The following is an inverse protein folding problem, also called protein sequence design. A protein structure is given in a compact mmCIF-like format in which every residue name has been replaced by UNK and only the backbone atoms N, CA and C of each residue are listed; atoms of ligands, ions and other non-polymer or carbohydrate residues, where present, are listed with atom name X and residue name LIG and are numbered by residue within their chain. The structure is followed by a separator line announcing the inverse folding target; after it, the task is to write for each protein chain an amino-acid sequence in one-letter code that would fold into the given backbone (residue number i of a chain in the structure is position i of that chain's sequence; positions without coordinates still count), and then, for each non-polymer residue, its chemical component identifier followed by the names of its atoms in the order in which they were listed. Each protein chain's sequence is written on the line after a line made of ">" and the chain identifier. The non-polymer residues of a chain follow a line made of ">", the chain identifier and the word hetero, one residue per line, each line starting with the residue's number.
data_IF_176438323908
#
_entry.id   IF_176438323908
#
_cell.length_a   1.000
_cell.length_b   1.000
_cell.length_c   1.000
_cell.angle_alpha   90.00
_cell.angle_beta   90.00
_cell.angle_gamma   90.00
#
_symmetry.space_group_name_H-M   'P 1'
#
loop_
_entity.id
_entity.type
_entity.pdbx_description
1 polymer ?
#
# COMPACT_ATOMS: atom_id res chain seq x y z
N UNK A 1 13.59 -39.16 -45.29
CA UNK A 1 14.53 -38.99 -43.92
C UNK A 1 15.46 -40.46 -44.49
N UNK A 2 16.58 -39.89 -44.28
CA UNK A 2 17.84 -40.68 -44.80
C UNK A 2 17.70 -41.90 -44.04
N UNK A 3 18.14 -43.29 -44.53
CA UNK A 3 18.50 -44.96 -44.51
C UNK A 3 19.26 -44.08 -42.44
N UNK A 4 18.66 -45.47 -41.89
CA UNK A 4 20.03 -45.33 -40.44
C UNK A 4 21.19 -45.87 -41.03
N UNK A 5 21.90 -45.91 -41.03
CA UNK A 5 23.85 -45.91 -40.50
C UNK A 5 23.92 -47.29 -39.95
N UNK A 6 24.16 -48.52 -40.65
CA UNK A 6 24.67 -49.45 -40.22
C UNK A 6 25.80 -50.38 -39.86
N UNK A 7 26.88 -50.81 -39.72
CA UNK A 7 27.77 -51.13 -39.83
C UNK A 7 27.62 -52.50 -39.39
N UNK A 8 28.24 -53.85 -40.41
CA UNK A 8 28.01 -55.09 -40.45
C UNK A 8 29.29 -55.51 -40.52
N UNK A 9 29.82 -56.50 -39.64
CA UNK A 9 30.92 -57.33 -39.92
C UNK A 9 30.71 -59.06 -39.91
N UNK A 10 31.33 -59.47 -40.38
CA UNK A 10 31.26 -60.75 -40.91
C UNK A 10 32.59 -61.28 -41.52
N UNK A 11 33.20 -62.26 -41.37
CA UNK A 11 34.58 -62.67 -42.31
C UNK A 11 34.03 -63.44 -43.47
N UNK A 12 32.66 -63.81 -43.52
CA UNK A 12 32.22 -65.01 -44.32
C UNK A 12 31.54 -64.14 -45.28
N UNK A 13 32.22 -63.53 -46.68
CA UNK A 13 31.17 -62.74 -47.80
C UNK A 13 30.30 -63.25 -48.30
N UNK A 14 29.50 -64.63 -48.06
CA UNK A 14 28.30 -65.13 -48.24
C UNK A 14 27.21 -64.25 -47.14
N UNK A 15 27.56 -64.69 -45.99
CA UNK A 15 27.30 -63.97 -45.53
C UNK A 15 26.54 -62.46 -45.47
N UNK A 16 27.63 -61.76 -45.35
CA UNK A 16 27.93 -60.39 -45.66
C UNK A 16 26.74 -59.83 -47.24
N UNK A 17 26.62 -60.74 -47.77
CA UNK A 17 25.77 -60.56 -49.08
C UNK A 17 24.53 -60.38 -48.93
N UNK A 18 23.97 -62.53 -47.92
CA UNK A 18 23.09 -62.09 -47.63
C UNK A 18 22.40 -61.02 -46.63
N UNK A 19 22.95 -60.74 -46.03
CA UNK A 19 22.59 -59.15 -44.90
C UNK A 19 22.46 -58.62 -46.03
N UNK A 20 23.51 -57.87 -47.24
CA UNK A 20 23.15 -56.71 -47.35
C UNK A 20 22.01 -57.03 -48.39
N UNK A 21 21.26 -57.94 -49.01
CA UNK A 21 20.23 -57.90 -49.74
C UNK A 21 19.03 -57.99 -48.83
N UNK A 22 19.38 -58.52 -47.69
CA UNK A 22 17.80 -57.72 -46.88
C UNK A 22 18.01 -56.39 -46.17
N UNK A 23 19.14 -56.30 -45.81
CA UNK A 23 18.80 -54.87 -45.07
C UNK A 23 19.43 -53.68 -46.08
N UNK A 24 19.82 -53.39 -46.72
CA UNK A 24 19.91 -52.65 -48.03
C UNK A 24 18.99 -51.78 -48.38
N UNK A 25 17.64 -51.87 -48.46
CA UNK A 25 16.43 -51.26 -48.61
C UNK A 25 15.92 -50.10 -47.11
N UNK A 26 16.24 -51.04 -45.85
CA UNK A 26 16.37 -49.92 -45.15
C UNK A 26 16.85 -48.79 -44.47
N UNK A 27 18.54 -50.03 -44.24
CA UNK A 27 19.69 -49.25 -43.92
C UNK A 27 20.68 -48.67 -44.92
N UNK A 28 21.68 -47.94 -44.65
CA UNK A 28 22.83 -47.20 -45.21
C UNK A 28 23.66 -48.28 -44.63
N UNK A 29 24.20 -49.14 -45.47
CA UNK A 29 25.46 -50.33 -44.99
C UNK A 29 26.84 -50.02 -45.19
N UNK A 30 27.84 -50.33 -43.98
CA UNK A 30 28.84 -50.29 -44.46
C UNK A 30 29.81 -51.68 -43.98
N UNK A 31 29.89 -52.56 -45.30
CA UNK A 31 30.24 -53.81 -44.65
C UNK A 31 32.16 -54.19 -45.01
N UNK A 32 32.15 -54.94 -43.55
CA UNK A 32 33.73 -55.27 -43.60
C UNK A 32 33.55 -56.77 -43.40
N UNK A 33 34.95 -57.28 -43.68
CA UNK A 33 35.57 -58.95 -43.87
C UNK A 33 36.45 -59.27 -42.81
N UNK A 34 36.75 -57.97 -42.69
CA UNK A 34 38.02 -57.79 -41.34
C UNK A 34 37.42 -56.86 -40.39
N UNK A 35 37.46 -57.96 -38.91
CA UNK A 35 37.13 -56.59 -37.55
C UNK A 35 37.68 -55.01 -37.21
N UNK A 36 39.41 -55.47 -37.78
CA UNK A 36 40.14 -54.28 -37.39
C UNK A 36 40.10 -53.19 -38.80
N UNK A 37 39.81 -53.36 -39.57
CA UNK A 37 39.66 -52.23 -40.65
C UNK A 37 37.84 -51.82 -40.28
N UNK A 38 37.19 -52.84 -39.85
CA UNK A 38 35.81 -52.31 -39.50
C UNK A 38 36.15 -51.26 -37.88
N UNK A 39 37.14 -51.69 -37.32
CA UNK A 39 37.26 -50.81 -35.97
C UNK A 39 37.74 -48.97 -36.57
N UNK A 40 38.67 -49.10 -37.53
CA UNK A 40 39.41 -47.84 -37.91
C UNK A 40 38.00 -47.22 -38.68
N UNK A 41 37.48 -47.74 -39.90
CA UNK A 41 35.92 -47.20 -40.44
C UNK A 41 35.29 -46.64 -39.04
N UNK A 42 34.95 -47.38 -38.30
CA UNK A 42 33.99 -46.40 -37.03
C UNK A 42 34.77 -45.83 -35.87
N UNK A 43 36.23 -45.26 -35.90
CA UNK A 43 36.62 -44.68 -35.20
C UNK A 43 37.18 -42.96 -35.99
N UNK A 44 36.35 -43.63 -37.39
CA UNK A 44 36.24 -42.29 -38.14
C UNK A 44 34.86 -41.46 -38.24
N UNK A 45 34.11 -42.68 -38.69
CA UNK A 45 32.88 -42.58 -39.10
C UNK A 45 31.84 -43.46 -37.88
N UNK A 46 31.43 -42.45 -37.24
CA UNK A 46 30.73 -43.90 -35.86
C UNK A 46 29.27 -43.66 -36.12
N UNK A 47 28.92 -44.92 -36.30
CA UNK A 47 27.27 -45.41 -36.92
C UNK A 47 26.50 -45.87 -36.02
N UNK A 48 25.17 -45.43 -36.06
CA UNK A 48 24.02 -45.21 -34.66
C UNK A 48 23.95 -46.88 -34.30
N UNK A 49 24.23 -48.20 -35.29
CA UNK A 49 23.88 -49.07 -35.43
C UNK A 49 25.00 -50.09 -35.23
N UNK A 50 25.14 -51.09 -35.03
CA UNK A 50 26.67 -52.04 -35.18
C UNK A 50 26.09 -53.27 -35.62
N UNK A 51 26.30 -54.42 -36.40
CA UNK A 51 26.19 -55.51 -36.05
C UNK A 51 27.47 -56.60 -36.59
N UNK A 52 27.50 -57.22 -35.83
CA UNK A 52 29.03 -58.38 -36.13
C UNK A 52 28.69 -59.88 -36.04
N UNK A 53 29.43 -60.76 -36.48
CA UNK A 53 29.32 -62.09 -36.30
C UNK A 53 30.28 -62.36 -35.03
N UNK A 54 29.99 -63.45 -34.26
CA UNK A 54 30.69 -63.74 -33.13
C UNK A 54 32.06 -64.22 -33.06
N UNK A 55 31.78 -65.26 -34.28
CA UNK A 55 33.27 -65.72 -34.36
C UNK A 55 33.97 -65.56 -35.95
N UNK A 56 35.14 -64.82 -35.66
CA UNK A 56 36.21 -63.74 -36.73
C UNK A 56 37.71 -64.31 -36.04
N UNK A 57 38.15 -64.04 -37.19
CA UNK A 57 40.00 -65.08 -37.03
C UNK A 57 41.00 -64.09 -36.26
N UNK A 58 40.68 -62.62 -36.74
CA UNK A 58 41.88 -61.76 -35.88
C UNK A 58 41.23 -60.96 -34.25
N UNK A 59 39.88 -61.16 -34.34
CA UNK A 59 39.45 -60.37 -33.01
C UNK A 59 37.72 -61.29 -33.19
N UNK A 60 37.18 -61.13 -32.00
CA UNK A 60 35.71 -62.22 -32.37
C UNK A 60 34.76 -61.20 -31.69
N UNK A 61 33.70 -61.01 -32.33
CA UNK A 61 32.37 -59.96 -32.33
C UNK A 61 32.22 -59.25 -30.49
N UNK A 62 32.67 -59.74 -30.02
CA UNK A 62 32.03 -59.53 -28.47
C UNK A 62 33.48 -58.38 -28.00
N UNK A 63 34.59 -58.56 -28.34
CA UNK A 63 36.06 -57.98 -28.00
C UNK A 63 35.74 -56.80 -29.15
N UNK A 64 35.19 -56.69 -30.54
CA UNK A 64 35.16 -55.71 -31.06
C UNK A 64 33.95 -54.45 -31.03
N UNK A 65 32.89 -55.09 -30.89
CA UNK A 65 31.52 -54.70 -29.96
C UNK A 65 32.45 -53.88 -28.47
N UNK A 66 32.94 -54.22 -27.66
CA UNK A 66 33.57 -53.76 -26.77
C UNK A 66 34.55 -52.53 -26.87
N UNK A 67 35.35 -52.65 -27.71
CA UNK A 67 35.86 -51.02 -28.16
C UNK A 67 34.85 -49.97 -29.39
N UNK A 68 34.05 -50.39 -29.43
CA UNK A 68 33.29 -49.83 -30.32
C UNK A 68 32.36 -49.15 -29.02
N UNK A 69 31.92 -49.82 -27.89
CA UNK A 69 31.28 -49.20 -27.00
C UNK A 69 31.69 -48.27 -25.79
N UNK A 70 33.29 -48.22 -25.95
CA UNK A 70 34.23 -47.20 -25.76
C UNK A 70 34.19 -46.13 -25.95
N UNK A 71 34.15 -46.25 -27.68
CA UNK A 71 34.28 -44.87 -28.78
C UNK A 71 32.76 -44.05 -28.62
N UNK A 72 32.15 -45.54 -28.74
CA UNK A 72 30.66 -44.53 -28.75
C UNK A 72 29.72 -45.24 -28.10
N UNK A 73 29.56 -45.13 -26.61
CA UNK A 73 28.54 -45.83 -25.55
C UNK A 73 26.88 -45.61 -26.17
N UNK A 74 26.89 -44.36 -27.20
CA UNK A 74 24.94 -44.69 -27.14
C UNK A 74 24.79 -45.38 -28.62
N UNK A 75 25.74 -45.61 -29.08
CA UNK A 75 25.37 -46.59 -30.23
C UNK A 75 24.61 -48.24 -29.74
N UNK A 76 23.92 -49.01 -30.47
CA UNK A 76 22.95 -50.05 -30.20
C UNK A 76 24.00 -51.25 -31.19
N UNK A 77 24.49 -51.93 -30.51
CA UNK A 77 25.52 -53.21 -30.95
C UNK A 77 24.86 -54.36 -30.81
N UNK A 78 24.72 -55.37 -31.91
CA UNK A 78 24.30 -56.62 -31.55
C UNK A 78 25.24 -57.46 -32.47
N UNK A 79 24.96 -58.38 -32.11
CA UNK A 79 25.82 -59.97 -32.02
C UNK A 79 25.55 -60.71 -32.93
N UNK A 80 25.76 -61.42 -33.85
CA UNK A 80 25.04 -63.11 -35.13
C UNK A 80 26.41 -63.76 -34.19
N UNK A 81 25.19 -65.02 -33.89
CA UNK A 81 25.76 -66.11 -33.10
C UNK A 81 25.32 -67.15 -33.47
N UNK A 82 25.89 -68.67 -33.64
CA UNK A 82 26.18 -69.70 -34.06
C UNK A 82 25.25 -70.37 -32.34
N UNK A 83 24.90 -71.70 -32.94
CA UNK A 83 24.59 -72.16 -31.45
C UNK A 83 25.19 -72.75 -30.70
N UNK A 84 26.52 -72.79 -30.86
CA UNK A 84 27.58 -73.37 -29.89
C UNK A 84 27.99 -72.52 -28.85
N UNK A 85 27.98 -70.75 -29.21
CA UNK A 85 28.44 -70.06 -28.68
C UNK A 85 27.32 -68.95 -27.40
N UNK A 86 26.05 -69.77 -27.17
CA UNK A 86 25.18 -69.02 -26.62
C UNK A 86 25.63 -68.64 -24.80
N UNK A 87 26.52 -68.99 -24.24
CA UNK A 87 27.25 -68.70 -23.16
C UNK A 87 27.89 -67.71 -22.94
N UNK A 88 29.01 -67.63 -24.07
CA UNK A 88 29.69 -66.30 -24.12
C UNK A 88 29.06 -65.03 -24.77
N UNK A 89 27.53 -65.27 -25.07
CA UNK A 89 27.18 -64.20 -25.80
C UNK A 89 26.15 -63.94 -24.59
N UNK A 90 25.34 -64.50 -24.12
CA UNK A 90 24.95 -64.13 -22.47
C UNK A 90 25.76 -62.70 -21.40
N UNK A 91 27.27 -64.01 -21.42
CA UNK A 91 28.67 -63.02 -20.63
C UNK A 91 28.30 -61.25 -21.37
N UNK A 92 28.59 -61.13 -22.42
CA UNK A 92 28.85 -60.20 -23.40
C UNK A 92 27.47 -59.20 -23.41
N UNK A 93 26.35 -59.73 -23.05
CA UNK A 93 25.42 -59.52 -22.87
C UNK A 93 24.81 -58.82 -21.37
N UNK A 94 25.33 -59.26 -20.61
CA UNK A 94 25.26 -59.28 -18.71
C UNK A 94 26.43 -57.70 -18.60
N UNK A 95 27.61 -57.76 -19.42
CA UNK A 95 28.66 -56.74 -19.47
C UNK A 95 28.15 -55.19 -19.82
N UNK A 96 26.98 -55.53 -20.44
CA UNK A 96 26.40 -54.24 -21.54
C UNK A 96 27.19 -54.01 -22.75
N UNK A 97 27.59 -54.50 -23.34
CA UNK A 97 28.64 -54.91 -24.62
C UNK A 97 27.63 -54.37 -25.76
N UNK A 98 26.62 -55.47 -25.51
CA UNK A 98 25.80 -55.46 -26.91
C UNK A 98 24.68 -55.15 -26.53
N UNK A 99 23.32 -55.00 -27.18
CA UNK A 99 22.36 -54.69 -27.25
C UNK A 99 21.56 -55.85 -27.67
N UNK A 100 21.10 -56.30 -28.29
CA UNK A 100 20.87 -57.24 -28.69
C UNK A 100 21.71 -58.78 -29.08
N UNK A 101 21.00 -59.85 -29.31
CA UNK A 101 22.21 -60.77 -30.49
C UNK A 101 20.92 -61.59 -31.40
N UNK A 102 21.53 -62.43 -32.38
CA UNK A 102 20.59 -62.86 -33.54
C UNK A 102 21.17 -64.28 -33.44
N UNK A 103 20.24 -65.74 -33.41
CA UNK A 103 20.92 -66.73 -33.89
C UNK A 103 20.73 -66.86 -35.39
N UNK A 104 22.34 -67.90 -35.80
CA UNK A 104 22.50 -68.17 -37.39
C UNK A 104 21.65 -69.68 -37.75
N UNK A 105 20.82 -69.47 -38.48
CA UNK A 105 20.15 -68.77 -39.37
C UNK A 105 18.91 -67.55 -38.64
N UNK A 106 19.11 -66.34 -39.09
CA UNK A 106 18.24 -64.98 -38.31
C UNK A 106 17.21 -65.07 -39.37
N UNK A 107 16.12 -64.80 -38.84
CA UNK A 107 14.27 -64.30 -39.75
C UNK A 107 15.24 -62.56 -40.21
N UNK A 108 14.77 -62.65 -41.31
CA UNK A 108 15.16 -61.01 -41.66
C UNK A 108 13.88 -60.16 -41.15
N UNK A 109 13.05 -60.26 -40.60
CA UNK A 109 11.76 -59.69 -40.69
C UNK A 109 11.75 -58.60 -39.02
N UNK A 110 12.26 -59.98 -37.82
CA UNK A 110 12.41 -59.90 -36.78
C UNK A 110 14.08 -58.81 -36.97
N UNK A 111 14.85 -59.41 -37.19
CA UNK A 111 16.51 -58.56 -37.66
C UNK A 111 15.97 -57.14 -37.98
N UNK A 112 15.26 -56.72 -39.27
CA UNK A 112 15.20 -55.53 -39.02
C UNK A 112 14.08 -54.79 -38.18
N UNK A 113 13.41 -55.35 -37.63
CA UNK A 113 12.87 -54.50 -36.47
C UNK A 113 13.09 -54.64 -35.53
N UNK A 114 14.05 -55.26 -35.03
CA UNK A 114 14.78 -55.17 -33.97
C UNK A 114 15.85 -53.97 -33.99
N UNK A 115 16.79 -53.74 -35.16
CA UNK A 115 17.68 -53.07 -35.81
C UNK A 115 16.59 -51.41 -35.67
N UNK A 116 15.55 -51.32 -36.44
CA UNK A 116 14.47 -50.15 -36.33
C UNK A 116 14.76 -49.73 -35.08
N UNK A 117 13.67 -50.40 -33.72
CA UNK A 117 13.52 -50.14 -32.58
C UNK A 117 14.44 -49.73 -31.56
N UNK A 118 16.00 -50.47 -32.19
CA UNK A 118 17.16 -49.68 -31.60
C UNK A 118 17.27 -48.54 -31.64
N UNK A 119 16.92 -48.35 -33.35
CA UNK A 119 17.81 -46.91 -33.68
C UNK A 119 16.56 -45.84 -33.42
N UNK A 120 15.63 -45.95 -33.49
CA UNK A 120 14.41 -45.45 -32.32
C UNK A 120 14.85 -45.08 -31.07
N UNK A 121 15.43 -46.21 -30.46
CA UNK A 121 15.98 -45.73 -28.81
C UNK A 121 17.13 -44.72 -29.55
N UNK A 122 17.97 -45.39 -30.01
CA UNK A 122 18.84 -44.36 -29.89
C UNK A 122 18.75 -42.79 -29.93
N UNK A 123 17.82 -42.27 -31.51
CA UNK A 123 17.24 -40.96 -31.38
C UNK A 123 16.67 -40.43 -30.31
N UNK A 124 16.06 -40.78 -29.47
CA UNK A 124 15.49 -40.61 -28.14
C UNK A 124 16.55 -40.16 -27.02
N UNK A 125 17.59 -41.30 -26.98
CA UNK A 125 18.52 -41.05 -26.00
C UNK A 125 19.15 -39.65 -26.45
N UNK A 126 19.87 -39.18 -27.84
CA UNK A 126 20.46 -38.44 -28.30
C UNK A 126 19.52 -36.78 -28.09
N UNK A 127 18.22 -36.81 -28.75
CA UNK A 127 17.50 -35.86 -28.37
C UNK A 127 17.34 -35.66 -26.59
N UNK A 128 16.87 -36.22 -26.24
CA UNK A 128 17.49 -36.29 -24.15
C UNK A 128 18.73 -35.93 -23.82
N UNK A 129 19.62 -36.39 -24.39
CA UNK A 129 21.12 -35.30 -23.59
C UNK A 129 20.81 -33.92 -24.27
N UNK A 130 20.80 -33.86 -25.74
CA UNK A 130 20.39 -32.44 -26.07
C UNK A 130 19.99 -31.47 -25.13
N UNK A 131 18.45 -32.03 -25.05
CA UNK A 131 17.42 -31.23 -24.09
C UNK A 131 17.84 -30.64 -22.72
N UNK A 132 18.59 -31.73 -21.94
CA UNK A 132 19.19 -31.75 -20.41
C UNK A 132 20.30 -30.58 -20.88
N UNK A 133 21.08 -30.83 -21.40
CA UNK A 133 22.02 -29.44 -22.17
C UNK A 133 21.79 -28.10 -21.99
N UNK A 134 20.49 -27.84 -23.01
CA UNK A 134 20.41 -26.97 -23.15
C UNK A 134 19.31 -26.65 -22.22
N UNK A 135 18.56 -26.98 -21.59
CA UNK A 135 17.87 -26.91 -19.89
C UNK A 135 18.83 -26.67 -18.93
N UNK A 136 19.67 -26.87 -18.83
CA UNK A 136 20.99 -26.89 -17.54
C UNK A 136 21.45 -25.45 -18.06
N UNK A 137 21.81 -25.30 -19.15
CA UNK A 137 22.02 -23.90 -19.99
C UNK A 137 21.18 -22.37 -19.12
N UNK A 138 20.06 -22.85 -19.96
CA UNK A 138 18.58 -21.76 -19.23
C UNK A 138 18.85 -21.87 -17.86
N UNK A 139 18.63 -23.30 -17.47
CA UNK A 139 18.09 -22.70 -15.63
C UNK A 139 19.34 -21.92 -14.98
N UNK A 140 20.74 -22.09 -15.21
CA UNK A 140 22.01 -21.21 -15.05
C UNK A 140 21.30 -19.59 -15.65
N UNK A 141 21.23 -18.93 -16.43
CA UNK A 141 20.73 -17.82 -16.79
C UNK A 141 19.71 -17.58 -16.57
N UNK A 142 18.70 -18.25 -15.94
CA UNK A 142 17.45 -17.79 -14.91
C UNK A 142 18.06 -17.63 -13.63
N UNK A 143 18.96 -18.27 -13.15
CA UNK A 143 19.45 -18.18 -11.87
C UNK A 143 19.86 -16.98 -11.70
N UNK A 144 21.04 -15.97 -12.50
CA UNK A 144 21.53 -15.28 -12.43
C UNK A 144 20.57 -14.25 -12.86
N UNK A 145 19.34 -14.38 -13.50
CA UNK A 145 18.78 -13.28 -13.59
C UNK A 145 17.79 -12.86 -12.77
N UNK A 146 17.49 -14.14 -12.10
CA UNK A 146 16.82 -13.73 -11.06
C UNK A 146 17.19 -13.26 -9.77
N UNK A 147 18.76 -13.84 -9.49
CA UNK A 147 19.41 -13.09 -8.02
C UNK A 147 19.54 -11.69 -8.50
N UNK A 148 19.87 -11.36 -9.91
CA UNK A 148 20.00 -9.32 -10.20
C UNK A 148 18.64 -8.97 -9.68
N UNK A 149 17.75 -9.36 -10.39
CA UNK A 149 16.14 -8.97 -10.26
C UNK A 149 16.00 -8.79 -8.62
N UNK A 150 16.39 -9.87 -7.76
CA UNK A 150 15.69 -9.75 -6.53
C UNK A 150 16.94 -8.74 -5.80
N UNK A 151 18.20 -8.21 -6.03
CA UNK A 151 18.63 -6.86 -5.84
C UNK A 151 18.38 -6.10 -5.95
N UNK A 152 17.54 -5.85 -7.59
CA UNK A 152 17.15 -4.53 -7.67
C UNK A 152 15.92 -4.70 -7.31
N UNK A 153 14.88 -5.18 -6.64
CA UNK A 153 13.67 -5.08 -6.44
C UNK A 153 14.28 -4.91 -4.56
N UNK A 154 15.21 -5.00 -4.25
CA UNK A 154 15.64 -4.71 -2.83
C UNK A 154 16.23 -3.40 -2.71
N UNK A 155 16.66 -3.12 -3.56
CA UNK A 155 17.05 -1.67 -4.07
C UNK A 155 15.98 -0.47 -3.86
N UNK A 156 14.66 -0.73 -5.02
CA UNK A 156 13.98 -0.37 -4.47
C UNK A 156 12.48 -0.23 -3.42
N UNK A 157 12.92 -1.15 -3.36
CA UNK A 157 11.83 -1.17 -2.15
C UNK A 157 12.42 -0.38 -0.77
N UNK A 158 13.99 -0.19 -0.78
CA UNK A 158 14.50 0.54 0.67
C UNK A 158 14.80 1.81 -0.19
N UNK A 159 14.38 2.50 -1.20
CA UNK A 159 14.38 3.58 -1.71
C UNK A 159 13.10 4.25 -1.52
N UNK A 160 11.66 2.86 -1.74
CA UNK A 160 10.21 3.25 -1.53
C UNK A 160 9.79 3.75 -0.08
N UNK A 161 10.74 2.88 1.05
CA UNK A 161 10.68 3.33 2.19
C UNK A 161 11.46 4.97 2.70
N UNK A 162 12.43 4.90 2.12
CA UNK A 162 12.67 6.14 2.63
C UNK A 162 12.42 7.23 1.93
N UNK A 163 11.39 7.00 0.83
CA UNK A 163 10.39 8.66 0.52
C UNK A 163 9.69 8.47 1.38
N UNK A 164 8.38 7.18 1.09
CA UNK A 164 7.54 7.47 1.99
C UNK A 164 7.56 7.79 3.40
N UNK A 165 8.72 7.90 4.28
CA UNK A 165 8.96 8.16 5.47
C UNK A 165 9.23 9.41 5.10
N UNK A 166 10.18 9.93 4.65
CA UNK A 166 10.41 11.54 4.31
C UNK A 166 9.26 12.72 3.45
N UNK A 167 8.18 11.69 3.14
CA UNK A 167 6.78 12.34 2.61
C UNK A 167 6.07 12.46 3.93
N UNK A 168 6.07 11.56 4.86
CA UNK A 168 5.05 11.41 5.68
C UNK A 168 5.96 12.74 6.48
N UNK A 169 7.21 13.01 7.05
CA UNK A 169 7.65 13.62 7.55
C UNK A 169 7.48 14.94 7.23
N UNK A 170 7.51 15.42 5.96
CA UNK A 170 7.13 16.84 5.52
C UNK A 170 5.83 17.42 4.95
N UNK A 171 4.75 16.15 5.30
CA UNK A 171 3.20 15.89 5.66
C UNK A 171 2.50 16.54 6.56
N UNK A 172 3.45 15.92 7.83
CA UNK A 172 3.51 16.13 9.17
C UNK A 172 3.89 18.08 9.69
N UNK A 173 5.29 18.33 8.77
CA UNK A 173 5.47 19.49 9.26
C UNK A 173 4.77 20.75 8.55
N UNK A 174 4.37 20.27 7.31
CA UNK A 174 2.95 21.24 6.70
C UNK A 174 2.59 21.47 7.38
N UNK A 175 1.32 20.25 8.28
CA UNK A 175 0.18 20.47 8.94
C UNK A 175 0.96 21.51 10.23
N UNK A 176 1.75 20.61 10.76
CA UNK A 176 1.94 22.07 11.96
C UNK A 176 2.12 23.40 11.57
N UNK A 177 2.92 23.75 10.44
CA UNK A 177 2.93 25.03 10.38
C UNK A 177 2.27 25.84 9.54
N UNK A 178 1.37 24.92 8.94
CA UNK A 178 -0.26 25.49 8.86
C UNK A 178 -1.19 25.79 10.11
N UNK A 179 -0.86 24.82 11.31
CA UNK A 179 -1.65 25.08 12.33
C UNK A 179 -0.90 26.02 13.18
N UNK A 180 0.34 26.71 13.08
CA UNK A 180 0.70 27.65 13.77
C UNK A 180 0.39 28.70 12.96
N UNK A 181 0.11 28.70 11.73
CA UNK A 181 0.02 30.26 11.00
C UNK A 181 -1.60 30.43 11.30
N UNK A 182 -2.16 29.49 11.52
CA UNK A 182 -4.14 30.08 11.71
C UNK A 182 -3.72 30.38 12.76
N UNK A 183 -3.46 29.70 14.07
CA UNK A 183 -3.16 30.37 15.56
C UNK A 183 -2.50 32.07 15.38
N UNK A 184 -1.71 32.12 14.42
CA UNK A 184 -0.66 33.00 14.31
C UNK A 184 -1.67 34.66 14.44
N UNK A 185 -2.69 33.96 13.03
CA UNK A 185 -3.46 34.99 12.55
C UNK A 185 -4.74 35.29 13.73
N UNK A 186 -5.49 34.22 14.21
CA UNK A 186 -6.33 33.82 14.74
C UNK A 186 -5.93 35.17 16.34
N UNK A 187 -4.89 34.82 16.96
CA UNK A 187 -4.31 35.66 18.03
C UNK A 187 -4.10 36.90 17.52
N UNK A 188 -3.61 37.52 16.57
CA UNK A 188 -3.61 38.67 16.04
C UNK A 188 -5.31 39.22 15.34
N UNK A 189 -6.02 38.64 15.07
CA UNK A 189 -7.50 39.35 15.47
C UNK A 189 -7.94 39.43 16.66
N UNK A 190 -7.48 38.35 17.46
CA UNK A 190 -7.57 38.98 18.78
C UNK A 190 -7.14 39.86 19.77
N UNK A 191 -5.95 40.47 19.22
CA UNK A 191 -4.85 41.39 19.53
C UNK A 191 -5.52 42.72 18.81
N UNK A 192 -6.74 42.97 18.28
CA UNK A 192 -6.95 43.85 17.50
C UNK A 192 -8.50 44.27 17.83
N UNK A 193 -8.62 43.40 19.19
CA UNK A 193 -9.72 43.26 19.67
C UNK A 193 -9.33 43.24 21.56
N UNK A 194 -9.00 44.32 22.26
CA UNK A 194 -8.19 44.21 23.36
C UNK A 194 -9.31 43.82 24.47
N UNK A 195 -10.58 43.84 24.36
CA UNK A 195 -11.34 43.38 25.53
C UNK A 195 -11.77 41.40 25.68
N UNK A 196 -11.63 40.91 24.52
CA UNK A 196 -11.91 39.70 24.65
C UNK A 196 -10.64 38.53 23.85
N UNK A 197 -9.65 38.68 24.64
CA UNK A 197 -9.13 37.77 23.71
C UNK A 197 -9.21 36.48 24.37
N UNK A 198 -9.05 35.44 23.31
CA UNK A 198 -9.12 34.11 23.54
C UNK A 198 -10.44 33.52 23.12
N UNK A 199 -11.85 34.26 23.04
CA UNK A 199 -13.00 33.61 23.00
C UNK A 199 -13.03 32.77 21.23
N UNK A 200 -12.35 33.28 20.62
CA UNK A 200 -12.54 32.44 19.35
C UNK A 200 -11.97 30.88 19.35
N UNK A 201 -10.76 30.54 20.46
CA UNK A 201 -10.36 29.27 20.78
C UNK A 201 -11.62 28.30 21.74
N UNK A 202 -12.69 28.99 22.25
CA UNK A 202 -14.00 28.55 23.45
C UNK A 202 -14.66 28.29 21.97
N UNK A 203 -14.78 29.23 21.39
CA UNK A 203 -15.80 28.95 19.87
C UNK A 203 -15.83 28.03 19.10
N UNK A 204 -14.20 28.24 18.43
CA UNK A 204 -13.72 27.17 17.56
C UNK A 204 -14.33 25.37 18.48
N UNK A 205 -13.52 25.18 19.43
CA UNK A 205 -13.52 24.02 20.12
C UNK A 205 -15.31 23.73 20.27
N UNK A 206 -15.90 24.41 21.16
CA UNK A 206 -17.26 24.12 21.15
C UNK A 206 -17.92 23.77 19.63
N UNK A 207 -17.46 24.44 19.19
CA UNK A 207 -18.08 24.39 17.23
C UNK A 207 -17.78 22.78 16.63
N UNK A 208 -16.34 22.33 17.08
CA UNK A 208 -16.13 20.81 16.82
C UNK A 208 -16.19 19.82 17.45
N UNK A 209 -16.66 20.28 19.05
CA UNK A 209 -17.48 19.34 19.45
C UNK A 209 -18.95 18.69 19.21
N UNK A 210 -19.41 20.17 18.72
CA UNK A 210 -21.13 19.77 18.13
C UNK A 210 -20.54 19.03 17.26
N UNK A 211 -19.53 19.48 15.91
CA UNK A 211 -19.77 18.49 14.97
C UNK A 211 -19.16 16.98 14.94
N UNK A 212 -18.59 16.74 16.01
CA UNK A 212 -18.46 15.29 16.32
C UNK A 212 -19.44 14.51 16.83
N UNK A 213 -20.12 15.05 17.85
CA UNK A 213 -21.59 15.17 18.35
C UNK A 213 -22.87 14.78 17.23
N UNK A 214 -22.32 15.10 15.99
CA UNK A 214 -23.44 15.20 14.69
C UNK A 214 -23.10 13.84 13.88
N UNK A 215 -21.54 13.48 14.49
CA UNK A 215 -20.81 12.10 13.81
C UNK A 215 -20.24 12.73 12.20
N UNK A 216 -20.11 14.01 12.26
CA UNK A 216 -19.03 14.56 11.30
C UNK A 216 -17.24 13.58 11.19
N UNK A 217 -17.30 13.49 10.09
CA UNK A 217 -15.77 13.11 9.91
C UNK A 217 -14.85 13.96 10.81
N UNK A 218 -13.35 13.15 10.74
CA UNK A 218 -12.06 14.37 11.20
C UNK A 218 -11.72 15.69 10.81
N UNK A 219 -12.15 15.83 9.72
CA UNK A 219 -11.53 16.71 8.39
C UNK A 219 -12.80 17.73 8.76
N UNK A 220 -14.12 17.24 8.46
CA UNK A 220 -15.14 17.98 8.67
C UNK A 220 -15.10 18.52 10.01
N UNK A 221 -14.91 18.30 11.24
CA UNK A 221 -14.78 18.60 12.51
C UNK A 221 -13.56 19.54 12.58
N UNK A 222 -12.58 19.40 11.57
CA UNK A 222 -11.68 20.14 11.81
C UNK A 222 -11.80 21.43 10.88
N UNK A 223 -11.85 21.30 10.00
CA UNK A 223 -12.68 22.63 8.74
C UNK A 223 -13.31 23.38 9.85
N UNK A 224 -14.94 23.05 10.44
CA UNK A 224 -15.47 23.99 11.78
C UNK A 224 -14.43 24.27 12.46
N UNK A 225 -13.78 23.89 13.15
CA UNK A 225 -12.93 24.30 14.02
C UNK A 225 -12.18 25.10 13.48
N UNK A 226 -11.33 25.46 12.54
CA UNK A 226 -10.64 26.46 11.86
C UNK A 226 -11.69 27.68 11.78
N UNK A 227 -12.56 27.48 11.05
CA UNK A 227 -13.67 28.15 10.97
C UNK A 227 -14.26 29.40 12.55
N UNK A 228 -13.97 28.27 12.98
CA UNK A 228 -14.74 29.04 14.35
C UNK A 228 -13.18 30.05 14.89
N UNK A 229 -12.04 29.70 14.68
CA UNK A 229 -10.93 30.44 14.93
C UNK A 229 -10.86 31.94 13.91
N UNK A 230 -11.19 31.71 12.74
CA UNK A 230 -11.07 32.47 11.95
C UNK A 230 -12.21 33.97 11.12
N UNK A 231 -13.04 33.20 12.11
CA UNK A 231 -15.00 34.12 11.91
C UNK A 231 -14.73 35.52 12.00
N UNK A 232 -13.82 36.20 12.62
CA UNK A 232 -13.60 37.11 13.03
C UNK A 232 -12.66 38.21 11.97
N UNK A 233 -11.88 37.37 10.85
CA UNK A 233 -11.54 37.94 10.14
C UNK A 233 -11.30 39.30 9.74
N UNK A 234 -12.66 39.80 8.99
CA UNK A 234 -13.12 40.70 8.83
C UNK A 234 -13.23 41.69 9.40
N UNK A 235 -13.00 41.24 10.52
CA UNK A 235 -13.33 42.66 12.10
C UNK A 235 -11.33 43.50 11.59
N UNK A 236 -10.96 43.18 11.59
CA UNK A 236 -10.07 44.28 11.19
C UNK A 236 -10.27 44.85 10.02
N UNK A 237 -10.77 44.71 8.95
CA UNK A 237 -11.44 46.11 8.35
C UNK A 237 -12.85 46.90 8.88
N UNK A 238 -12.99 47.00 10.33
CA UNK A 238 -14.00 47.62 11.15
C UNK A 238 -13.37 48.82 11.69
N UNK A 239 -14.04 50.12 11.58
CA UNK A 239 -13.68 50.86 12.47
C UNK A 239 -13.87 50.57 14.00
N UNK A 240 -13.11 51.21 14.66
CA UNK A 240 -12.39 50.62 16.22
C UNK A 240 -14.19 51.00 17.08
N UNK A 241 -14.64 52.17 16.76
CA UNK A 241 -15.50 52.72 17.52
C UNK A 241 -16.52 51.57 16.67
N UNK A 242 -17.23 50.52 16.19
CA UNK A 242 -17.79 49.69 16.11
C UNK A 242 -17.64 48.46 16.53
N UNK A 243 -16.03 47.82 17.16
CA UNK A 243 -15.87 46.94 17.63
C UNK A 243 -16.12 47.13 19.56
N UNK A 244 -16.26 48.10 19.95
CA UNK A 244 -15.91 48.47 21.60
C UNK A 244 -16.96 48.51 22.13
N UNK A 245 -18.40 48.80 21.66
CA UNK A 245 -19.74 48.47 21.66
C UNK A 245 -20.75 47.99 22.02
N UNK A 246 -21.38 47.16 22.87
CA UNK A 246 -22.41 46.36 22.33
C UNK A 246 -23.51 46.36 20.86
N UNK A 247 -23.40 45.24 20.25
CA UNK A 247 -24.23 45.02 19.12
C UNK A 247 -25.72 45.86 18.96
N UNK A 248 -26.37 46.17 20.14
CA UNK A 248 -27.55 46.11 20.08
C UNK A 248 -27.82 47.64 20.61
N UNK A 249 -26.56 48.81 20.54
CA UNK A 249 -26.52 49.71 20.82
C UNK A 249 -26.27 50.74 19.48
N UNK A 250 -25.80 49.60 18.78
CA UNK A 250 -25.89 50.19 17.28
C UNK A 250 -26.92 50.47 16.38
N UNK A 251 -27.07 51.52 15.77
CA UNK A 251 -27.92 51.83 14.75
C UNK A 251 -27.70 50.67 13.47
N UNK A 252 -28.69 51.27 12.80
CA UNK A 252 -29.28 50.16 11.75
C UNK A 252 -28.17 49.95 10.68
N UNK A 253 -27.03 51.67 10.69
CA UNK A 253 -26.99 51.68 9.25
C UNK A 253 -25.16 50.70 9.75
N UNK A 254 -24.81 51.60 11.57
CA UNK A 254 -23.71 50.65 11.78
C UNK A 254 -23.80 49.18 12.33
N UNK A 255 -24.99 48.42 12.48
CA UNK A 255 -25.65 47.08 12.41
C UNK A 255 -25.17 46.56 11.49
N UNK A 256 -25.92 47.20 10.22
CA UNK A 256 -25.35 46.07 8.29
C UNK A 256 -23.92 46.19 8.35
N UNK A 257 -23.08 47.57 8.56
CA UNK A 257 -21.87 47.63 8.49
C UNK A 257 -20.87 46.32 9.35
N UNK A 258 -21.23 46.73 11.03
CA UNK A 258 -20.96 45.89 11.42
C UNK A 258 -21.14 44.08 10.94
N UNK A 259 -22.41 43.34 10.39
CA UNK A 259 -22.33 42.38 9.77
C UNK A 259 -21.53 41.95 8.44
N UNK A 260 -21.34 43.45 7.92
CA UNK A 260 -20.35 43.24 6.73
C UNK A 260 -19.15 42.40 7.16
N UNK A 261 -18.60 42.32 8.48
CA UNK A 261 -17.33 41.60 8.55
C UNK A 261 -17.32 40.21 8.18
N UNK A 262 -18.51 39.29 7.91
CA UNK A 262 -18.49 37.93 7.64
C UNK A 262 -17.73 38.29 6.41
N UNK A 263 -18.85 38.45 5.46
CA UNK A 263 -18.06 38.82 3.63
C UNK A 263 -17.15 38.88 4.18
N UNK A 264 -16.38 40.51 4.80
CA UNK A 264 -15.43 40.63 4.50
C UNK A 264 -14.66 39.77 4.81
N UNK A 265 -14.26 38.95 5.61
CA UNK A 265 -13.26 37.75 6.36
C UNK A 265 -13.78 36.80 5.41
N UNK A 266 -14.65 36.14 4.58
CA UNK A 266 -14.94 35.39 3.69
C UNK A 266 -13.84 35.63 2.51
N UNK A 267 -13.96 37.06 2.14
CA UNK A 267 -13.37 37.52 0.77
C UNK A 267 -11.71 37.44 1.22
N UNK A 268 -11.33 37.74 2.71
CA UNK A 268 -9.96 37.77 2.87
C UNK A 268 -9.42 36.57 3.01
N UNK A 269 -9.85 35.20 2.73
CA UNK A 269 -9.70 34.06 3.10
C UNK A 269 -9.69 33.56 1.81
N UNK A 270 -10.45 33.72 0.75
CA UNK A 270 -10.67 33.53 -0.52
C UNK A 270 -9.27 32.90 -1.48
N UNK A 271 -8.21 33.77 -1.22
CA UNK A 271 -7.69 33.76 -1.90
C UNK A 271 -6.12 31.90 -1.78
N UNK A 272 -7.10 31.20 -0.67
CA UNK A 272 -6.35 30.65 0.24
C UNK A 272 -7.20 28.72 -0.28
N UNK A 273 -6.59 28.05 -1.27
CA UNK A 273 -7.96 26.93 -2.06
C UNK A 273 -8.02 26.14 -0.60
N UNK A 274 -7.14 25.94 0.51
CA UNK A 274 -7.36 24.87 1.98
C UNK A 274 -8.28 25.52 2.53
N UNK A 275 -8.41 26.86 1.99
CA UNK A 275 -9.63 27.72 3.42
C UNK A 275 -11.03 27.63 3.01
N UNK A 276 -11.32 26.94 1.24
CA UNK A 276 -12.43 27.63 0.60
C UNK A 276 -13.61 26.93 1.61
N UNK A 277 -13.55 25.61 2.33
CA UNK A 277 -14.44 25.28 2.99
C UNK A 277 -14.91 26.11 4.31
N UNK A 278 -13.86 26.55 4.76
CA UNK A 278 -13.71 27.42 6.14
C UNK A 278 -14.60 28.74 5.11
N UNK A 279 -14.25 29.32 4.23
CA UNK A 279 -14.75 30.61 3.82
C UNK A 279 -16.29 30.50 3.48
N UNK A 280 -16.41 29.29 2.97
CA UNK A 280 -18.11 28.80 2.36
C UNK A 280 -18.46 28.95 4.23
N UNK A 281 -18.25 28.38 5.42
CA UNK A 281 -18.81 28.21 6.41
C UNK A 281 -18.90 29.40 6.95
N UNK A 282 -17.46 30.46 6.85
CA UNK A 282 -18.12 32.02 7.34
C UNK A 282 -18.50 32.77 6.80
N UNK A 283 -18.89 32.83 5.41
CA UNK A 283 -20.20 33.32 4.75
C UNK A 283 -21.15 33.50 5.21
N UNK A 284 -21.97 32.28 5.52
CA UNK A 284 -22.91 31.45 5.60
C UNK A 284 -23.31 31.08 7.70
N UNK A 285 -22.71 32.60 8.39
CA UNK A 285 -22.67 32.33 9.23
C UNK A 285 -23.84 33.12 10.11
N UNK A 286 -24.54 34.29 9.28
CA UNK A 286 -25.30 35.18 9.49
C UNK A 286 -26.68 34.89 8.84
N UNK A 287 -26.76 33.21 8.32
CA UNK A 287 -28.26 32.94 8.12
C UNK A 287 -29.09 32.40 8.92
N UNK A 288 -30.38 32.43 8.81
CA UNK A 288 -30.86 31.96 9.71
C UNK A 288 -31.63 30.48 9.69
N UNK A 289 -32.29 29.79 10.44
CA UNK A 289 -32.49 28.81 10.15
C UNK A 289 -34.21 28.61 9.46
N UNK A 290 -34.81 29.71 9.54
CA UNK A 290 -35.76 30.17 8.91
C UNK A 290 -35.74 30.35 7.68
N UNK A 291 -34.63 31.11 7.34
CA UNK A 291 -34.15 31.51 6.09
C UNK A 291 -34.45 33.21 5.65
N UNK A 292 -34.44 33.47 7.31
CA UNK A 292 -34.75 35.30 6.74
C UNK A 292 -33.22 36.06 7.46
N UNK A 293 -32.43 35.22 7.24
CA UNK A 293 -30.58 35.24 7.18
C UNK A 293 -30.22 35.71 5.98
N UNK A 294 -29.22 36.09 6.09
CA UNK A 294 -28.46 36.59 4.73
C UNK A 294 -26.64 35.89 4.78
N UNK A 295 -26.17 36.10 3.62
CA UNK A 295 -26.41 36.83 2.35
C UNK A 295 -27.44 36.08 1.44
N UNK A 296 -27.63 35.11 1.54
CA UNK A 296 -28.55 33.88 0.26
C UNK A 296 -29.90 33.53 0.74
N UNK A 297 -30.41 33.82 1.96
CA UNK A 297 -31.23 33.94 2.11
C UNK A 297 -31.53 32.26 2.61
N UNK A 298 -30.44 31.40 2.92
CA UNK A 298 -30.67 29.99 2.67
C UNK A 298 -31.48 29.41 4.16
N UNK A 299 -32.11 28.57 3.54
CA UNK A 299 -33.10 27.92 5.39
C UNK A 299 -32.66 26.49 5.31
N UNK A 300 -33.00 26.06 6.83
CA UNK A 300 -32.69 24.53 7.00
C UNK A 300 -31.63 23.85 6.57
N UNK A 301 -31.30 23.10 6.20
CA UNK A 301 -30.09 22.12 5.69
C UNK A 301 -29.62 22.52 4.67
N UNK A 302 -30.13 23.53 3.82
CA UNK A 302 -29.27 24.40 2.78
C UNK A 302 -28.21 25.18 3.51
N UNK A 303 -28.30 25.23 4.86
CA UNK A 303 -27.37 26.45 5.40
C UNK A 303 -26.26 25.17 5.48
N UNK A 304 -24.92 25.37 5.67
CA UNK A 304 -24.02 24.83 5.34
C UNK A 304 -23.78 24.03 7.15
N UNK A 305 -23.95 23.03 7.37
CA UNK A 305 -23.73 22.76 8.78
C UNK A 305 -22.60 23.52 9.78
N UNK A 306 -21.26 23.53 9.47
CA UNK A 306 -21.26 24.51 9.99
C UNK A 306 -21.15 25.93 10.35
N UNK A 307 -21.67 26.86 9.18
CA UNK A 307 -22.35 27.97 9.84
C UNK A 307 -23.60 26.98 10.53
N UNK A 308 -24.36 26.43 11.02
CA UNK A 308 -25.22 26.31 11.37
C UNK A 308 -25.10 26.29 12.95
N UNK A 309 -24.03 25.77 13.13
CA UNK A 309 -22.79 25.15 14.64
C UNK A 309 -22.42 26.72 14.97
N UNK A 310 -21.75 27.50 13.99
CA UNK A 310 -20.71 28.87 14.25
C UNK A 310 -22.12 29.70 14.30
N UNK A 311 -23.34 29.82 14.24
CA UNK A 311 -23.96 30.57 14.40
C UNK A 311 -24.87 30.54 15.82
N UNK A 312 -24.60 29.06 16.06
CA UNK A 312 -25.70 29.09 17.38
C UNK A 312 -24.33 29.27 18.47
N UNK A 313 -23.23 28.60 18.36
CA UNK A 313 -21.79 28.98 18.95
C UNK A 313 -21.50 30.53 19.41
N UNK A 314 -21.13 31.22 18.57
CA UNK A 314 -21.20 32.46 18.40
C UNK A 314 -22.36 33.32 19.21
N UNK A 315 -23.35 33.03 19.06
CA UNK A 315 -24.71 33.63 19.60
C UNK A 315 -24.61 33.71 21.15
N UNK A 316 -24.36 32.36 21.48
CA UNK A 316 -24.15 32.22 22.94
C UNK A 316 -23.32 32.71 23.65
N UNK A 317 -21.52 32.76 23.10
CA UNK A 317 -20.81 32.98 23.28
C UNK A 317 -20.88 34.51 23.78
N UNK A 318 -21.15 35.52 22.89
CA UNK A 318 -21.24 37.04 22.57
C UNK A 318 -22.78 37.24 23.70
N UNK A 319 -23.59 36.96 24.17
CA UNK A 319 -24.46 36.85 24.93
C UNK A 319 -23.50 36.81 26.70
N UNK A 320 -22.73 35.66 26.52
CA UNK A 320 -22.27 35.25 28.00
C UNK A 320 -20.76 36.49 28.22
N UNK A 321 -20.01 37.04 27.34
CA UNK A 321 -19.12 37.80 27.72
C UNK A 321 -19.43 39.36 27.16
N UNK A 322 -20.50 39.79 26.96
CA UNK A 322 -21.38 41.01 27.24
C UNK A 322 -21.05 41.46 25.80
N UNK A 323 -20.94 40.92 24.37
CA UNK A 323 -20.81 41.77 23.20
C UNK A 323 -22.20 41.94 22.34
N UNK A 324 -23.41 41.14 22.97
CA UNK A 324 -24.31 41.17 21.99
C UNK A 324 -25.24 42.36 23.10
N UNK A 325 -24.95 42.90 24.31
CA UNK A 325 -25.49 43.82 25.11
C UNK A 325 -24.43 44.02 26.36
N UNK A 326 -25.17 45.67 27.02
CA UNK A 326 -24.20 46.03 27.30
C UNK A 326 -23.61 45.31 28.93
N UNK A 327 -24.37 44.30 29.48
CA UNK A 327 -24.15 43.39 30.95
C UNK A 327 -24.31 42.20 30.26
N UNK A 328 -23.25 42.03 30.78
CA UNK A 328 -22.61 39.96 30.48
C UNK A 328 -24.30 39.29 31.10
N UNK A 329 -24.38 38.27 30.25
CA UNK A 329 -25.87 37.65 30.86
C UNK A 329 -24.86 35.94 31.69
N UNK A 330 -25.75 35.47 32.66
CA UNK A 330 -25.53 34.45 33.36
C UNK A 330 -25.33 33.19 31.91
N UNK A 331 -24.92 31.90 32.22
CA UNK A 331 -24.77 31.17 31.32
C UNK A 331 -26.22 30.43 31.30
N UNK A 332 -27.11 30.15 32.44
CA UNK A 332 -28.53 29.91 32.52
C UNK A 332 -29.31 30.59 31.73
N UNK A 333 -29.51 31.54 31.93
CA UNK A 333 -30.11 33.09 31.22
C UNK A 333 -29.87 32.82 29.73
N UNK A 334 -28.23 32.63 29.29
CA UNK A 334 -27.87 32.97 27.92
C UNK A 334 -28.36 31.19 27.20
N UNK A 335 -28.95 30.29 28.16
CA UNK A 335 -29.53 28.97 27.46
C UNK A 335 -31.06 28.83 26.90
N UNK A 336 -31.53 30.09 28.36
CA UNK A 336 -33.25 30.01 28.13
C UNK A 336 -33.31 30.77 26.39
N UNK A 337 -32.47 32.29 26.24
CA UNK A 337 -32.91 32.91 25.34
C UNK A 337 -32.27 32.11 24.24
N UNK A 338 -30.95 31.24 23.83
CA UNK A 338 -31.21 30.08 22.51
C UNK A 338 -32.53 29.50 22.50
N UNK A 339 -32.93 29.09 23.77
CA UNK A 339 -33.86 27.79 23.71
C UNK A 339 -35.58 28.54 22.66
N UNK A 340 -35.21 30.13 22.99
CA UNK A 340 -36.70 30.97 22.34
C UNK A 340 -36.94 30.44 20.92
N UNK A 341 -35.15 30.98 20.33
CA UNK A 341 -34.85 31.17 19.35
C UNK A 341 -35.05 29.85 18.30
N UNK A 342 -35.43 28.32 18.72
CA UNK A 342 -35.36 27.41 18.43
C UNK A 342 -36.43 27.73 17.04
N UNK A 343 -35.66 26.62 15.75
CA UNK A 343 -36.51 26.90 14.65
C UNK A 343 -36.66 28.06 13.83
N UNK A 344 -36.60 29.41 14.32
CA UNK A 344 -36.36 30.66 13.68
C UNK A 344 -34.79 30.99 13.19
N UNK A 345 -34.09 31.14 14.07
CA UNK A 345 -32.53 31.43 14.46
C UNK A 345 -31.29 30.37 14.25
N UNK A 346 -31.91 29.12 14.72
CA UNK A 346 -31.08 27.92 15.09
C UNK A 346 -31.71 26.95 14.36
N UNK A 347 -30.93 26.03 14.46
CA UNK A 347 -31.19 24.06 13.89
C UNK A 347 -31.66 23.55 15.45
N UNK A 348 -32.94 23.40 15.57
CA UNK A 348 -33.73 22.50 17.20
C UNK A 348 -32.99 21.57 17.26
N UNK A 349 -32.31 20.37 16.15
CA UNK A 349 -31.76 19.62 16.71
C UNK A 349 -30.06 19.85 17.16
N UNK A 350 -29.20 21.11 16.51
CA UNK A 350 -27.90 21.14 16.99
C UNK A 350 -28.30 22.15 18.60
N UNK A 351 -29.18 22.97 18.93
CA UNK A 351 -29.27 23.32 19.58
C UNK A 351 -29.73 22.48 21.27
N UNK A 352 -30.84 21.77 20.86
CA UNK A 352 -30.50 20.52 21.41
C UNK A 352 -29.13 20.13 22.20
N UNK A 353 -27.96 19.70 21.28
CA UNK A 353 -26.88 19.10 22.13
C UNK A 353 -26.24 20.02 22.29
N UNK A 354 -26.43 21.43 21.95
CA UNK A 354 -25.44 21.86 23.05
C UNK A 354 -26.00 22.30 23.46
N UNK A 355 -27.18 22.73 24.06
CA UNK A 355 -27.55 22.79 25.49
C UNK A 355 -27.37 21.83 26.47
N UNK A 356 -27.30 20.47 26.52
CA UNK A 356 -26.74 19.59 26.70
C UNK A 356 -25.56 19.39 27.13
N UNK A 357 -24.40 19.76 26.07
CA UNK A 357 -23.10 19.99 26.48
C UNK A 357 -22.92 20.88 27.46
N UNK A 358 -23.46 21.89 27.53
CA UNK A 358 -23.77 23.00 28.67
C UNK A 358 -23.69 22.86 29.54
N UNK A 359 -24.80 22.05 29.93
CA UNK A 359 -25.51 21.28 31.19
C UNK A 359 -24.56 20.24 31.58
N UNK A 360 -23.43 19.64 31.08
CA UNK A 360 -22.79 18.90 31.38
C UNK A 360 -21.46 19.69 31.63
N UNK A 361 -21.45 21.09 32.06
CA UNK A 361 -20.22 21.75 32.32
C UNK A 361 -21.12 22.64 34.04
N UNK A 362 -19.94 22.24 34.68
CA UNK A 362 -20.30 22.82 36.02
C UNK A 362 -20.51 24.84 36.00
N UNK A 363 -21.99 25.34 36.55
CA UNK A 363 -21.57 26.69 36.83
C UNK A 363 -20.47 27.47 37.59
N UNK A 364 -19.79 27.70 36.39
CA UNK A 364 -19.08 29.15 36.96
C UNK A 364 -19.64 30.38 36.76
N UNK A 365 -19.40 31.23 37.78
CA UNK A 365 -19.99 32.57 37.67
C UNK A 365 -19.42 33.50 36.93
N UNK A 366 -18.49 33.05 36.50
CA UNK A 366 -17.83 34.22 35.41
C UNK A 366 -17.52 33.57 34.33
N UNK A 367 -17.91 34.26 33.42
CA UNK A 367 -17.71 34.11 31.86
C UNK A 367 -15.76 33.75 30.99
N UNK A 368 -15.51 34.26 32.24
CA UNK A 368 -13.98 34.42 32.02
C UNK A 368 -13.39 32.60 32.76
N UNK A 369 -14.02 32.14 33.48
CA UNK A 369 -14.13 30.87 34.07
C UNK A 369 -14.94 29.36 33.04
N UNK A 370 -15.20 29.60 32.19
CA UNK A 370 -15.90 28.71 31.48
C UNK A 370 -14.63 27.38 31.16
N UNK A 371 -14.82 26.50 31.60
CA UNK A 371 -14.09 24.95 31.24
C UNK A 371 -14.63 24.59 29.71
N UNK A 372 -13.68 23.98 29.09
CA UNK A 372 -13.89 23.79 27.71
C UNK A 372 -12.79 22.49 27.69
N UNK A 373 -13.64 21.42 26.78
CA UNK A 373 -12.47 20.27 26.39
C UNK A 373 -11.91 20.72 25.02
N UNK A 374 -10.45 20.38 25.08
CA UNK A 374 -9.96 20.51 23.50
C UNK A 374 -9.19 19.16 23.60
N UNK A 375 -8.90 19.19 22.05
CA UNK A 375 -8.14 17.90 21.76
C UNK A 375 -6.54 18.05 22.19
N UNK A 376 -6.62 16.89 22.14
CA UNK A 376 -4.53 16.87 22.50
C UNK A 376 -3.29 17.50 21.63
N UNK A 377 -4.03 17.77 20.08
CA UNK A 377 -3.68 18.73 19.03
C UNK A 377 -3.82 19.66 19.13
N UNK A 378 -4.55 20.55 20.02
CA UNK A 378 -4.76 21.75 20.50
C UNK A 378 -4.23 22.32 21.77
N UNK A 379 -3.43 21.73 22.35
CA UNK A 379 -2.82 21.80 23.56
C UNK A 379 -1.38 22.70 23.10
N UNK A 380 -1.38 24.26 23.80
CA UNK A 380 -0.35 24.88 23.42
C UNK A 380 0.22 25.30 25.05
N UNK A 381 1.32 25.66 25.02
CA UNK A 381 2.20 26.30 25.87
C UNK A 381 1.64 27.16 26.52
N UNK A 382 1.43 26.90 27.94
CA UNK A 382 0.92 28.24 28.85
C UNK A 382 -0.29 28.10 29.11
N UNK A 383 -1.27 26.61 29.09
CA UNK A 383 -2.86 26.81 29.28
C UNK A 383 -2.50 26.09 30.47
N UNK A 384 -3.33 26.31 31.36
CA UNK A 384 -3.84 25.69 32.32
C UNK A 384 -4.85 25.09 32.41
N UNK A 385 -4.62 23.46 33.37
CA UNK A 385 -5.41 22.13 33.33
C UNK A 385 -6.36 22.40 34.64
N UNK A 386 -7.93 22.51 34.34
CA UNK A 386 -9.10 22.66 34.93
C UNK A 386 -9.25 21.33 35.73
N UNK A 387 -8.79 20.20 34.76
CA UNK A 387 -8.88 19.12 35.38
C UNK A 387 -7.63 17.54 35.56
N UNK A 388 -7.54 16.87 36.39
CA UNK A 388 -6.50 16.13 35.77
C UNK A 388 -6.70 15.57 34.49
N UNK A 389 -5.83 14.86 33.81
CA UNK A 389 -6.01 14.03 32.53
C UNK A 389 -5.12 12.43 33.45
N UNK A 390 -6.08 11.93 33.51
CA UNK A 390 -6.40 10.66 33.10
C UNK A 390 -6.23 9.50 32.24
N UNK A 391 -5.47 8.35 32.36
CA UNK A 391 -5.52 7.47 31.51
C UNK A 391 -6.47 6.45 31.05
N UNK A 392 -6.49 5.45 30.25
CA UNK A 392 -7.58 4.60 29.98
C UNK A 392 -7.87 3.66 31.84
N UNK A 393 -6.68 3.56 32.82
CA UNK A 393 -6.47 2.73 34.09
C UNK A 393 -6.65 3.75 34.69
N UNK A 394 -7.33 4.79 34.42
CA UNK A 394 -7.42 6.20 35.94
C UNK A 394 -6.42 6.76 36.29
N UNK A 395 -5.58 6.29 35.92
CA UNK A 395 -4.00 6.67 36.51
C UNK A 395 -4.06 8.48 36.26
N UNK A 396 -3.51 9.49 36.82
CA UNK A 396 -3.39 10.58 36.30
C UNK A 396 -2.49 10.61 35.89
N UNK A 397 -2.20 11.64 34.77
CA UNK A 397 -0.96 12.05 33.72
C UNK A 397 -0.57 13.10 34.39
N UNK A 398 -1.84 14.15 34.33
CA UNK A 398 -1.33 15.38 34.68
C UNK A 398 -2.26 16.32 35.44
N UNK A 399 -1.89 16.91 36.39
CA UNK A 399 -2.56 17.20 37.90
C UNK A 399 -4.07 18.39 37.18
N UNK A 400 -4.73 18.67 37.92
CA UNK A 400 -5.39 20.41 37.77
C UNK A 400 -4.42 21.21 38.30
N UNK A 401 -4.25 22.15 37.45
CA UNK A 401 -3.67 23.66 37.66
C UNK A 401 -2.39 23.23 37.04
N UNK A 402 -1.63 22.38 36.32
CA UNK A 402 -0.79 22.31 35.42
C UNK A 402 -0.61 23.56 34.41
N UNK A 403 0.53 24.05 34.48
CA UNK A 403 0.65 24.83 33.51
C UNK A 403 1.20 23.73 32.43
N UNK A 404 0.46 24.09 30.74
CA UNK A 404 0.69 23.18 29.90
C UNK A 404 2.80 23.55 29.74
N UNK A 405 3.40 22.48 29.31
CA UNK A 405 4.79 22.86 28.24
C UNK A 405 4.63 21.94 27.62
N UNK A 406 5.49 22.69 26.48
CA UNK A 406 6.29 21.54 25.22
C UNK A 406 6.12 20.03 25.54
N UNK A 407 6.92 19.60 26.76
CA UNK A 407 7.46 18.64 27.06
C UNK A 407 6.01 17.55 27.46
N UNK A 408 5.00 18.30 28.19
CA UNK A 408 3.77 17.67 28.46
C UNK A 408 3.00 17.16 27.13
N UNK A 409 2.80 17.99 25.68
CA UNK A 409 2.28 18.11 25.12
C UNK A 409 2.48 16.59 24.18
N UNK A 410 4.09 16.88 24.30
CA UNK A 410 4.88 16.09 23.37
C UNK A 410 4.61 14.33 24.11
N UNK A 411 4.70 14.04 25.38
CA UNK A 411 4.47 12.82 26.68
C UNK A 411 3.65 12.25 26.11
N UNK A 412 2.39 13.48 25.82
CA UNK A 412 0.72 13.17 25.95
C UNK A 412 0.43 12.50 24.53
N UNK A 413 1.26 13.40 23.90
CA UNK A 413 1.06 12.65 21.77
C UNK A 413 1.63 10.91 21.81
N UNK A 414 2.49 11.07 22.34
CA UNK A 414 3.48 9.47 22.39
C UNK A 414 2.44 8.52 22.99
N UNK A 415 2.03 8.68 24.36
CA UNK A 415 0.92 7.58 24.89
C UNK A 415 -0.34 8.06 24.00
N UNK A 416 -1.01 8.76 23.82
CA UNK A 416 -1.79 8.54 22.96
C UNK A 416 -1.53 7.47 21.63
N UNK A 417 -0.76 7.74 20.73
CA UNK A 417 -0.08 7.52 19.55
C UNK A 417 0.61 5.44 19.82
N UNK A 418 0.89 5.72 21.17
CA UNK A 418 1.40 4.16 21.43
C UNK A 418 0.17 3.07 21.99
N UNK A 419 -0.74 3.55 22.50
CA UNK A 419 -1.95 2.78 23.20
C UNK A 419 -3.48 3.12 22.36
N UNK A 420 -3.70 3.97 21.51
CA UNK A 420 -4.65 4.54 20.78
C UNK A 420 -5.63 4.69 22.05
N UNK A 421 -5.33 5.89 22.55
CA UNK A 421 -6.14 6.30 23.87
C UNK A 421 -6.77 7.97 23.25
N UNK A 422 -7.77 8.19 23.84
CA UNK A 422 -8.51 9.69 23.40
C UNK A 422 -7.91 10.25 24.69
N UNK A 423 -7.74 11.22 25.28
CA UNK A 423 -7.91 12.06 26.10
C UNK A 423 -8.59 13.63 25.74
N UNK A 424 -9.71 13.43 26.97
CA UNK A 424 -9.97 14.74 26.65
C UNK A 424 -9.35 16.00 28.04
N UNK A 425 -8.98 16.64 27.38
CA UNK A 425 -8.23 17.71 28.11
C UNK A 425 -8.83 19.15 28.39
N UNK A 426 -9.10 19.63 29.79
CA UNK A 426 -10.09 20.83 29.97
C UNK A 426 -9.26 21.39 30.48
N UNK A 427 -9.34 22.73 30.26
CA UNK A 427 -8.31 24.15 30.21
C UNK A 427 -9.54 24.94 30.78
N UNK A 428 -8.48 26.00 31.51
CA UNK A 428 -9.26 27.14 31.49
C UNK A 428 -8.27 28.39 30.45
N UNK A 429 -8.63 29.81 29.89
CA UNK A 429 -8.02 30.64 29.40
C UNK A 429 -7.50 31.35 30.85
N UNK A 430 -6.19 31.72 30.41
CA UNK A 430 -5.60 32.66 30.88
C UNK A 430 -5.86 34.11 30.98
N UNK A 431 -6.33 34.32 32.17
CA UNK A 431 -7.01 35.96 32.16
C UNK A 431 -4.96 36.66 31.45
#
# INVERSE_FOLDING_TARGET
>A
MSKPALLVIDDEKEVLNALNRALRKEFELFLFSDPIAALEFYRDKPTPLVLSDMRMPTMDGATLLGHISEINPSSKRFLLTGHADINLTVAAVNEGKISHYFAKPWDNVELIAELKDAFTVYLSELSTKKLLRVNKEKNAKLSLINSSMELEINKSKKKLDLISTKEAKSFARLKKTFNTFVGIYANSIALHNEEYSQHNYRIASHARYIAELQGCDKLTSYQVYIAGLLYEAGKIALPQKLLRGPYDQLNHQEQSLFDSFYQTGADLLSDVDELSFVVEIIKHIPERYDGSGLPEHLNADDIPLGSRILALVTHFDNLVIGRQQLVPVSVTEAKERLAKMAGSRFDPKLLSIYLDMLSAVPESNAASNLEFPIDLMQLCEGLILTQDIVNSSSSVLLTKGTVIEQSHIDKLIEISGERDEQFSVFIQNRV
#
